data_IF_741753252717
#
_entry.id   IF_741753252717
#
_cell.length_a   1.000
_cell.length_b   1.000
_cell.length_c   1.000
_cell.angle_alpha   90.00
_cell.angle_beta   90.00
_cell.angle_gamma   90.00
#
_symmetry.space_group_name_H-M   'P 1'
#
loop_
_entity.id
_entity.type
_entity.pdbx_description
1 polymer ?
#
# COMPACT_ATOMS: atom_id res chain seq x y z
N UNK A 1 -13.79 -24.54 22.16
CA UNK A 1 -12.72 -24.10 20.96
C UNK A 1 -13.57 -23.24 20.28
N UNK A 2 -15.11 -23.39 20.27
CA UNK A 2 -16.38 -23.22 19.56
C UNK A 2 -16.69 -21.95 19.78
N UNK A 3 -16.85 -21.07 21.44
CA UNK A 3 -16.89 -19.75 21.16
C UNK A 3 -15.71 -19.04 21.16
N UNK A 4 -14.93 -19.25 20.58
CA UNK A 4 -13.40 -18.35 19.36
C UNK A 4 -13.52 -18.54 18.37
N UNK A 5 -14.18 -19.23 17.62
CA UNK A 5 -14.65 -19.44 16.36
C UNK A 5 -16.05 -18.89 15.94
N UNK A 6 -16.95 -18.90 16.78
CA UNK A 6 -18.51 -17.94 16.44
C UNK A 6 -18.10 -16.40 16.69
N UNK A 7 -17.13 -15.89 17.80
CA UNK A 7 -16.54 -14.36 17.24
C UNK A 7 -15.90 -14.26 16.48
N UNK A 8 -14.90 -14.96 15.97
CA UNK A 8 -14.04 -15.06 14.80
C UNK A 8 -14.86 -14.69 13.40
N UNK A 9 -15.80 -15.66 13.04
CA UNK A 9 -16.45 -14.89 12.06
C UNK A 9 -17.79 -14.32 12.19
N UNK A 10 -18.02 -13.56 13.34
CA UNK A 10 -18.89 -12.91 13.51
C UNK A 10 -17.89 -11.11 13.41
N UNK A 11 -16.87 -11.23 14.22
CA UNK A 11 -15.97 -10.18 13.31
C UNK A 11 -15.61 -9.82 12.05
N UNK A 12 -15.30 -11.56 10.95
CA UNK A 12 -15.40 -11.39 9.37
C UNK A 12 -16.60 -10.46 8.82
N UNK A 13 -17.62 -11.03 9.40
CA UNK A 13 -19.05 -10.74 8.95
C UNK A 13 -19.65 -9.67 9.02
N UNK A 14 -18.88 -8.53 10.12
CA UNK A 14 -19.06 -7.15 10.66
C UNK A 14 -17.87 -6.24 9.61
N UNK A 15 -16.50 -6.93 9.62
CA UNK A 15 -15.83 -5.90 8.74
C UNK A 15 -16.20 -6.21 7.08
N UNK A 16 -16.99 -7.30 6.61
CA UNK A 16 -17.72 -7.62 5.41
C UNK A 16 -18.72 -6.32 5.49
N UNK A 17 -20.00 -6.72 6.54
CA UNK A 17 -21.09 -5.34 6.55
C UNK A 17 -20.54 -4.09 6.07
N UNK A 18 -19.65 -3.84 7.36
CA UNK A 18 -18.83 -2.43 7.09
C UNK A 18 -18.72 -2.10 5.92
N UNK A 19 -17.47 -2.97 5.41
CA UNK A 19 -16.86 -2.97 3.66
C UNK A 19 -17.97 -2.72 2.66
N UNK A 20 -19.58 -3.07 2.79
CA UNK A 20 -20.81 -2.46 1.99
C UNK A 20 -21.02 -1.74 2.27
N UNK A 21 -21.66 -1.24 3.56
CA UNK A 21 -22.48 -0.08 4.20
C UNK A 21 -21.17 1.26 3.85
N UNK A 22 -19.85 0.90 3.90
CA UNK A 22 -19.04 2.44 3.31
C UNK A 22 -19.38 2.91 1.94
N UNK A 23 -19.00 2.17 1.19
CA UNK A 23 -19.35 2.26 -0.14
C UNK A 23 -20.57 3.50 -0.46
N UNK A 24 -21.71 4.57 0.81
CA UNK A 24 -21.99 5.38 0.90
C UNK A 24 -21.07 6.34 1.43
N UNK A 25 -20.88 7.63 0.76
CA UNK A 25 -20.33 8.50 1.27
C UNK A 25 -20.69 9.41 3.23
N UNK A 26 -22.04 9.06 3.14
CA UNK A 26 -22.49 9.81 4.19
C UNK A 26 -22.96 8.28 5.17
N UNK A 27 -22.80 7.06 4.95
CA UNK A 27 -22.44 6.11 5.80
C UNK A 27 -21.26 6.46 6.23
N UNK A 28 -19.88 6.47 5.45
CA UNK A 28 -18.69 6.95 5.80
C UNK A 28 -18.47 7.31 7.13
N UNK A 29 -18.98 8.41 6.56
CA UNK A 29 -18.67 9.61 8.03
C UNK A 29 -19.80 9.19 8.87
N UNK A 30 -20.78 8.29 9.33
CA UNK A 30 -21.61 7.54 10.65
C UNK A 30 -20.79 6.86 10.73
N UNK A 31 -19.94 5.89 10.53
CA UNK A 31 -19.50 4.72 10.26
C UNK A 31 -17.60 5.32 11.50
N UNK A 32 -17.45 6.32 10.79
CA UNK A 32 -15.93 7.09 11.77
C UNK A 32 -16.15 7.82 13.03
N UNK A 33 -17.49 8.47 12.74
CA UNK A 33 -18.02 8.94 14.26
C UNK A 33 -18.31 7.83 14.99
N UNK A 34 -18.52 6.04 15.03
CA UNK A 34 -19.25 5.29 15.44
C UNK A 34 -17.89 4.82 16.12
N UNK A 35 -18.30 3.47 16.97
CA UNK A 35 -16.95 2.54 17.47
C UNK A 35 -16.40 1.47 16.37
N UNK A 36 -16.46 1.84 15.06
CA UNK A 36 -16.07 0.80 14.24
C UNK A 36 -14.72 0.95 14.12
N UNK A 37 -14.17 2.10 13.85
CA UNK A 37 -12.77 2.15 13.45
C UNK A 37 -11.92 1.49 14.68
N UNK A 38 -12.36 1.45 15.49
CA UNK A 38 -11.76 0.80 16.59
C UNK A 38 -11.69 -0.39 16.88
N UNK A 39 -13.16 -0.91 16.70
CA UNK A 39 -13.07 -2.26 16.56
C UNK A 39 -12.83 -3.11 15.53
N UNK A 40 -12.35 -2.33 14.12
CA UNK A 40 -11.63 -3.41 13.44
C UNK A 40 -9.99 -3.37 13.64
N UNK A 41 -9.74 -2.43 14.61
CA UNK A 41 -8.08 -2.53 14.87
C UNK A 41 -8.13 -3.52 15.95
N UNK A 42 -8.89 -3.45 16.83
CA UNK A 42 -9.20 -4.10 18.14
C UNK A 42 -9.29 -5.56 17.33
N UNK A 43 -9.75 -5.87 16.34
CA UNK A 43 -9.77 -7.39 15.20
C UNK A 43 -8.21 -7.58 14.78
N UNK A 44 -7.78 -6.73 14.12
CA UNK A 44 -6.44 -6.59 13.86
C UNK A 44 -5.88 -6.94 14.93
N UNK A 45 -5.47 -6.16 16.28
CA UNK A 45 -4.70 -6.55 17.32
C UNK A 45 -4.93 -8.12 17.87
N UNK A 46 -6.39 -8.63 17.84
CA UNK A 46 -6.77 -9.84 18.99
C UNK A 46 -6.13 -10.75 18.36
N UNK A 47 -6.86 -10.86 16.33
CA UNK A 47 -6.41 -11.83 15.81
C UNK A 47 -5.27 -11.88 14.37
N UNK A 48 -3.82 -11.22 14.67
CA UNK A 48 -3.23 -11.02 13.99
C UNK A 48 -2.71 -11.94 13.17
N UNK A 49 -2.92 -13.54 13.51
CA UNK A 49 -2.46 -14.75 12.81
C UNK A 49 -3.84 -15.53 12.25
N UNK A 50 -4.99 -14.58 12.27
CA UNK A 50 -6.10 -14.95 11.45
C UNK A 50 -6.00 -14.67 10.16
N UNK A 51 -5.73 -15.00 9.00
CA UNK A 51 -5.71 -14.27 7.62
C UNK A 51 -6.75 -13.88 7.29
N UNK A 52 -8.01 -14.62 6.97
CA UNK A 52 -8.93 -13.98 6.80
C UNK A 52 -9.84 -12.82 7.53
N UNK A 53 -9.37 -12.69 9.31
CA UNK A 53 -10.00 -11.85 9.70
C UNK A 53 -8.81 -10.14 9.03
N UNK A 54 -7.64 -10.62 9.31
CA UNK A 54 -6.62 -9.55 8.38
C UNK A 54 -6.70 -9.22 7.41
N UNK A 55 -7.53 -9.74 6.34
CA UNK A 55 -7.51 -9.44 5.01
C UNK A 55 -8.79 -8.93 4.98
N UNK A 56 -10.32 -8.98 5.84
CA UNK A 56 -11.41 -8.49 5.54
C UNK A 56 -11.21 -6.97 6.44
N UNK A 57 -10.53 -6.74 7.43
CA UNK A 57 -10.21 -5.55 8.57
C UNK A 57 -9.42 -4.97 7.45
N UNK A 58 -8.68 -4.89 6.95
CA UNK A 58 -7.87 -4.06 5.84
C UNK A 58 -8.51 -3.99 4.68
N UNK A 59 -9.61 -4.73 4.15
CA UNK A 59 -10.39 -4.25 3.32
C UNK A 59 -11.67 -3.21 3.88
N UNK A 60 -11.86 -4.03 4.74
CA UNK A 60 -12.80 -2.12 5.22
C UNK A 60 -11.87 -1.44 5.96
N UNK A 61 -10.56 -0.95 6.18
CA UNK A 61 -9.94 -0.14 6.46
C UNK A 61 -10.21 0.79 5.09
N UNK A 62 -9.96 0.24 3.93
CA UNK A 62 -9.21 1.07 3.14
C UNK A 62 -10.01 1.64 2.13
N UNK A 63 -12.11 1.10 2.35
CA UNK A 63 -13.33 1.63 1.82
C UNK A 63 -13.37 2.52 2.84
N UNK A 64 -13.30 2.65 4.20
CA UNK A 64 -13.48 3.83 5.08
C UNK A 64 -12.54 4.98 4.91
N UNK A 65 -11.48 4.37 4.34
CA UNK A 65 -10.31 5.82 4.36
C UNK A 65 -9.87 6.57 2.98
N UNK A 66 -10.66 5.90 2.24
CA UNK A 66 -10.27 6.03 1.30
C UNK A 66 -10.91 7.89 0.67
N UNK A 67 -10.74 8.51 0.23
CA UNK A 67 -10.98 10.26 0.25
C UNK A 67 -11.36 10.62 1.55
N UNK A 68 -11.44 10.55 2.88
CA UNK A 68 -11.97 10.86 3.77
C UNK A 68 -10.16 11.00 4.86
N UNK A 69 -9.57 11.95 4.63
CA UNK A 69 -8.34 12.28 5.74
C UNK A 69 -9.02 12.26 7.03
N UNK A 70 -9.86 12.47 7.89
CA UNK A 70 -9.86 12.30 8.95
C UNK A 70 -10.23 10.85 9.18
N UNK A 71 -10.56 9.95 8.89
CA UNK A 71 -10.79 8.29 8.99
C UNK A 71 -9.36 7.69 8.87
N UNK A 72 -8.85 8.03 7.78
CA UNK A 72 -6.95 8.09 7.52
C UNK A 72 -6.75 8.31 9.16
N UNK A 73 -6.71 9.49 9.64
CA UNK A 73 -6.10 9.93 10.75
C UNK A 73 -6.63 9.48 12.24
N UNK A 74 -7.89 8.97 11.87
CA UNK A 74 -8.81 8.42 13.16
C UNK A 74 -8.28 6.74 13.36
N UNK A 75 -8.12 6.20 12.10
CA UNK A 75 -7.27 4.58 11.86
C UNK A 75 -6.26 4.30 12.92
N UNK A 76 -5.40 6.10 12.36
CA UNK A 76 -3.67 5.73 12.50
C UNK A 76 -4.06 6.34 14.45
N UNK A 77 -4.59 7.39 14.64
CA UNK A 77 -4.77 7.55 16.53
C UNK A 77 -4.92 6.15 16.79
N UNK A 78 -5.65 5.18 16.63
CA UNK A 78 -6.52 4.05 17.04
C UNK A 78 -5.26 2.94 17.12
N UNK A 79 -4.41 3.60 16.57
CA UNK A 79 -3.27 2.36 16.45
C UNK A 79 -3.32 1.27 15.14
N UNK A 80 -3.87 1.54 14.24
CA UNK A 80 -4.31 0.93 13.21
C UNK A 80 -3.17 0.45 11.91
N UNK A 81 -1.82 1.74 12.30
CA UNK A 81 -1.31 1.58 11.08
C UNK A 81 -0.02 0.43 11.83
N UNK A 82 -0.05 0.09 13.38
CA UNK A 82 1.13 -0.44 13.90
C UNK A 82 0.07 -2.02 13.59
N UNK A 83 -1.13 -2.15 13.79
CA UNK A 83 -2.10 -2.93 13.33
C UNK A 83 -1.74 -4.10 12.19
N UNK A 84 -2.36 -3.08 11.40
CA UNK A 84 -1.76 -3.48 9.45
C UNK A 84 -0.35 -3.91 9.39
N UNK A 85 0.53 -3.58 9.88
CA UNK A 85 2.06 -3.94 9.91
C UNK A 85 2.54 -5.42 10.72
N UNK A 86 1.92 -5.77 11.20
CA UNK A 86 1.90 -7.22 12.38
C UNK A 86 1.02 -7.90 11.93
N UNK A 87 -0.16 -7.36 11.16
CA UNK A 87 -0.80 -8.64 10.29
C UNK A 87 -0.28 -8.99 8.91
N UNK A 88 0.14 -8.13 8.35
CA UNK A 88 0.94 -8.25 6.91
C UNK A 88 2.53 -9.12 7.33
N UNK A 89 2.92 -8.79 8.49
CA UNK A 89 4.63 -9.76 8.80
C UNK A 89 4.01 -10.77 9.14
N UNK A 90 2.80 -11.47 9.73
CA UNK A 90 2.82 -12.90 10.23
C UNK A 90 2.43 -13.50 8.96
N UNK A 91 1.70 -12.94 7.92
CA UNK A 91 1.19 -13.66 6.79
C UNK A 91 2.02 -13.33 5.69
N UNK A 92 3.90 -12.97 5.42
CA UNK A 92 4.54 -12.84 4.42
C UNK A 92 4.04 -13.59 3.19
N UNK A 93 3.44 -15.12 3.48
CA UNK A 93 3.57 -15.99 2.21
C UNK A 93 2.23 -16.15 1.94
N UNK A 94 1.10 -15.38 2.46
CA UNK A 94 -0.33 -15.01 1.66
C UNK A 94 -0.78 -13.77 1.06
N UNK A 95 -0.57 -14.23 -0.36
CA UNK A 95 -0.76 -12.78 -1.34
C UNK A 95 -1.52 -12.30 -1.17
N UNK A 96 -2.74 -12.60 -0.80
CA UNK A 96 -4.32 -11.73 -0.66
C UNK A 96 -4.14 -10.83 0.84
N UNK A 97 -3.63 -11.09 1.63
CA UNK A 97 -3.32 -10.71 2.70
C UNK A 97 -2.32 -9.24 2.42
N UNK A 98 -1.37 -9.76 1.85
CA UNK A 98 -0.10 -9.13 1.58
C UNK A 98 -0.73 -7.94 0.56
N UNK A 99 -1.60 -8.34 -0.62
CA UNK A 99 -2.28 -6.53 -1.41
C UNK A 99 -2.75 -6.04 -0.43
N UNK A 100 -4.05 -6.61 0.46
CA UNK A 100 -5.00 -6.23 1.33
C UNK A 100 -4.47 -4.89 2.34
N UNK A 101 -3.36 -5.83 3.18
CA UNK A 101 -2.60 -4.82 3.86
C UNK A 101 -1.66 -3.97 3.67
N UNK A 102 -0.67 -3.61 2.31
CA UNK A 102 -0.12 -2.95 1.22
C UNK A 102 -0.94 -1.89 0.66
N UNK A 103 -2.52 -2.42 0.55
CA UNK A 103 -3.19 -1.30 -0.16
C UNK A 103 -3.58 -0.63 1.29
N UNK A 104 -3.84 -0.69 1.81
CA UNK A 104 -4.69 -0.51 3.26
C UNK A 104 -3.61 0.95 3.90
N UNK A 105 -2.28 0.61 3.75
CA UNK A 105 -1.18 1.65 4.19
C UNK A 105 -0.93 2.55 3.38
N UNK A 106 -1.20 2.04 2.16
CA UNK A 106 -0.93 2.82 0.72
C UNK A 106 -2.34 3.99 0.67
N UNK A 107 -3.30 3.23 1.15
CA UNK A 107 -4.35 4.19 1.00
C UNK A 107 -4.58 5.44 2.36
N UNK A 108 -3.98 4.58 3.45
CA UNK A 108 -3.90 5.43 4.86
C UNK A 108 -2.44 6.59 4.61
N UNK A 109 -1.91 6.71 3.74
CA UNK A 109 -0.95 7.83 3.32
C UNK A 109 -0.80 8.23 2.24
N UNK A 110 -2.13 8.10 1.59
CA UNK A 110 -2.81 8.87 0.24
C UNK A 110 -3.12 10.58 0.94
N UNK A 111 -2.36 11.34 0.07
CA UNK A 111 -2.32 12.74 0.33
C UNK A 111 -2.19 13.11 2.00
N UNK A 112 -1.70 12.61 2.60
CA UNK A 112 -1.59 12.42 4.21
C UNK A 112 -0.12 12.13 4.91
N UNK A 113 0.77 13.37 5.02
CA UNK A 113 1.68 13.26 5.36
C UNK A 113 2.04 12.91 6.91
N UNK A 114 1.56 12.93 7.50
CA UNK A 114 1.54 12.36 9.21
C UNK A 114 1.50 10.93 8.73
N UNK A 115 0.37 10.70 8.51
CA UNK A 115 0.39 9.02 8.12
C UNK A 115 1.80 8.11 7.50
N UNK A 116 2.32 8.82 6.14
CA UNK A 116 3.08 9.16 5.26
C UNK A 116 4.49 8.36 6.62
N UNK A 117 4.48 9.45 7.01
CA UNK A 117 6.08 10.11 8.13
C UNK A 117 5.48 8.61 9.72
N UNK A 118 4.99 8.63 10.01
CA UNK A 118 4.30 7.64 10.61
C UNK A 118 4.60 5.84 10.23
N UNK A 119 4.04 5.54 9.06
CA UNK A 119 4.19 4.34 8.59
C UNK A 119 5.83 4.07 8.13
N UNK A 120 6.02 5.22 7.77
CA UNK A 120 8.16 5.18 7.64
C UNK A 120 8.33 4.67 9.34
N UNK A 121 8.03 5.49 10.00
CA UNK A 121 8.67 5.13 11.53
C UNK A 121 8.45 3.87 12.23
N UNK A 122 6.98 3.70 11.92
CA UNK A 122 6.38 2.15 12.49
C UNK A 122 7.07 0.92 12.08
N UNK A 123 7.91 1.23 10.36
CA UNK A 123 9.00 -0.23 10.01
C UNK A 123 7.74 -0.71 8.90
N UNK A 124 6.80 -0.26 8.62
CA UNK A 124 5.99 -0.34 7.48
C UNK A 124 6.78 -0.95 6.42
N UNK A 125 7.73 0.11 5.68
CA UNK A 125 8.49 -0.21 4.46
C UNK A 125 8.73 -1.52 4.47
N UNK A 126 9.82 -1.79 4.93
CA UNK A 126 10.09 -3.23 5.11
C UNK A 126 9.43 -4.46 4.63
N UNK A 127 7.96 -4.56 5.79
CA UNK A 127 6.84 -5.45 5.29
C UNK A 127 6.00 -5.87 4.16
N UNK A 128 6.48 -4.22 3.50
CA UNK A 128 5.91 -4.00 2.15
C UNK A 128 6.76 -4.57 1.03
N UNK A 129 7.94 -4.07 0.78
CA UNK A 129 9.04 -4.97 0.02
C UNK A 129 9.27 -6.74 0.20
N UNK A 130 8.85 -7.11 1.31
CA UNK A 130 8.92 -8.43 1.54
C UNK A 130 8.12 -9.64 1.04
N UNK A 131 6.34 -8.67 1.19
CA UNK A 131 5.50 -8.95 0.21
C UNK A 131 6.01 -9.06 -0.95
N UNK A 132 6.38 -8.28 -1.89
CA UNK A 132 6.51 -7.97 -3.34
C UNK A 132 7.69 -9.19 -3.64
N UNK A 133 8.77 -9.03 -2.65
CA UNK A 133 9.48 -10.43 -3.16
C UNK A 133 9.21 -11.94 -2.78
N UNK A 134 8.20 -12.03 -1.74
CA UNK A 134 7.37 -13.45 -1.28
C UNK A 134 6.68 -13.46 -2.95
N UNK A 135 5.75 -12.77 -3.28
CA UNK A 135 4.89 -12.71 -4.62
C UNK A 135 5.17 -12.39 -5.47
N UNK A 136 6.54 -12.53 -6.59
CA UNK A 136 6.53 -11.92 -7.43
C UNK A 136 6.10 -11.58 -8.75
N UNK A 137 5.04 -12.03 -8.72
CA UNK A 137 4.01 -12.66 -10.05
C UNK A 137 2.46 -12.37 -9.82
N UNK A 138 2.18 -11.76 -8.37
CA UNK A 138 0.71 -11.37 -7.93
C UNK A 138 1.10 -9.90 -8.30
N UNK A 139 0.04 -9.47 -9.30
CA UNK A 139 0.03 -7.89 -9.66
C UNK A 139 -0.39 -7.36 -8.72
N UNK A 140 -1.25 -7.53 -7.36
CA UNK A 140 -1.92 -6.80 -6.45
C UNK A 140 -0.75 -6.47 -5.52
N UNK A 141 0.50 -7.29 -5.29
CA UNK A 141 1.64 -7.12 -4.44
C UNK A 141 2.37 -6.48 -5.36
N UNK A 142 2.67 -6.39 -6.35
CA UNK A 142 3.19 -5.48 -7.35
C UNK A 142 3.48 -4.08 -7.48
N UNK A 143 3.88 -3.16 -8.33
CA UNK A 143 3.74 -1.79 -8.77
C UNK A 143 4.91 -1.36 -7.51
N UNK A 144 4.46 -1.24 -6.64
CA UNK A 144 5.16 -0.14 -5.32
C UNK A 144 4.15 0.88 -5.24
N UNK A 145 2.37 0.81 -5.47
CA UNK A 145 1.72 1.89 -5.25
C UNK A 145 1.97 2.51 -3.48
N UNK A 146 1.82 1.86 -2.79
CA UNK A 146 2.39 2.08 -1.40
C UNK A 146 3.67 2.10 -0.93
N UNK A 147 4.47 1.83 -1.18
CA UNK A 147 6.17 2.94 -1.62
C UNK A 147 5.98 4.56 -2.05
N UNK A 148 5.36 4.37 -3.75
CA UNK A 148 4.96 5.84 -4.24
C UNK A 148 4.11 6.78 -3.09
N UNK A 149 3.09 6.07 -2.65
CA UNK A 149 2.10 6.90 -1.91
C UNK A 149 3.14 7.60 -0.37
N UNK A 150 3.89 6.27 0.44
CA UNK A 150 4.47 7.00 1.27
C UNK A 150 5.55 7.97 0.73
N UNK A 151 6.48 7.81 -0.88
CA UNK A 151 7.42 8.87 -0.95
C UNK A 151 6.96 10.03 -1.31
N UNK A 152 5.72 10.15 -1.42
CA UNK A 152 4.99 11.33 -2.27
C UNK A 152 5.67 12.81 -1.62
N UNK A 153 4.87 12.70 -0.83
CA UNK A 153 5.02 14.09 0.51
C UNK A 153 6.10 14.00 1.45
N UNK A 154 6.62 12.77 1.75
CA UNK A 154 7.40 12.80 3.13
C UNK A 154 8.90 11.99 2.46
N UNK A 155 9.72 12.96 2.65
CA UNK A 155 11.20 13.13 2.15
C UNK A 155 12.14 12.35 3.13
N UNK A 156 11.43 11.72 4.53
CA UNK A 156 12.43 11.02 5.53
C UNK A 156 11.81 9.64 4.76
N UNK A 157 10.90 9.56 3.98
CA UNK A 157 10.50 7.76 3.66
C UNK A 157 10.98 7.41 2.12
N UNK A 158 11.89 8.60 1.76
CA UNK A 158 12.34 8.27 0.32
C UNK A 158 13.60 7.66 0.74
N UNK A 159 14.18 8.29 1.71
CA UNK A 159 15.36 7.54 1.85
C UNK A 159 15.38 6.09 2.69
N UNK A 160 14.29 6.08 3.31
CA UNK A 160 14.27 4.33 4.20
C UNK A 160 13.53 3.64 3.11
N UNK A 161 12.81 3.75 2.05
CA UNK A 161 12.66 3.20 0.77
C UNK A 161 13.70 2.87 0.38
N UNK A 162 14.61 3.63 -0.41
CA UNK A 162 16.07 3.13 -0.77
C UNK A 162 16.91 2.50 0.16
N UNK A 163 16.97 2.32 1.25
CA UNK A 163 17.64 2.08 1.99
C UNK A 163 16.98 0.54 2.81
N UNK A 164 16.05 0.52 2.39
CA UNK A 164 15.72 -0.74 2.36
C UNK A 164 15.47 -1.44 1.46
N UNK A 165 16.24 -1.40 0.03
CA UNK A 165 15.72 -1.95 -1.38
C UNK A 165 15.23 -1.56 -2.33
N UNK A 166 13.89 -0.83 -2.16
CA UNK A 166 12.76 -0.18 -2.60
C UNK A 166 12.83 -0.17 -4.02
N UNK A 167 13.91 0.22 -4.33
CA UNK A 167 13.94 1.01 -5.79
C UNK A 167 14.50 -0.35 -6.98
N UNK A 168 15.49 -1.19 -6.05
CA UNK A 168 15.69 -2.30 -6.57
C UNK A 168 14.22 -2.89 -6.84
N UNK A 169 13.31 -3.01 -5.94
CA UNK A 169 12.15 -4.10 -5.78
C UNK A 169 11.67 -3.33 -6.91
N UNK A 170 10.98 -2.28 -6.60
CA UNK A 170 10.21 -1.62 -8.12
C UNK A 170 10.68 -2.45 -9.28
N UNK A 171 11.84 -1.86 -9.68
CA UNK A 171 12.36 -2.10 -11.19
C UNK A 171 12.41 -3.74 -11.66
N UNK A 172 12.33 -4.34 -10.34
CA UNK A 172 12.27 -6.17 -10.78
C UNK A 172 11.11 -6.32 -11.01
N UNK A 173 9.73 -5.76 -9.95
CA UNK A 173 8.40 -5.64 -10.32
C UNK A 173 8.24 -5.33 -11.67
N UNK A 174 8.31 -4.48 -12.12
CA UNK A 174 8.10 -3.78 -13.60
C UNK A 174 8.61 -4.55 -14.50
N UNK A 175 9.85 -4.87 -14.45
CA UNK A 175 10.56 -5.88 -15.51
C UNK A 175 9.63 -7.40 -15.64
N UNK A 176 9.59 -8.02 -14.38
CA UNK A 176 8.55 -9.17 -14.23
C UNK A 176 7.24 -8.98 -14.52
N UNK A 177 6.99 -7.91 -14.55
CA UNK A 177 5.59 -7.95 -14.51
C UNK A 177 4.98 -6.78 -15.71
N UNK A 178 5.67 -7.14 -16.69
CA UNK A 178 5.34 -6.05 -18.11
C UNK A 178 4.16 -6.55 -18.74
N UNK A 179 3.60 -7.85 -18.42
CA UNK A 179 2.24 -7.65 -18.69
C UNK A 179 1.00 -7.24 -17.93
N UNK A 180 1.23 -6.27 -17.09
CA UNK A 180 0.58 -5.63 -16.34
C UNK A 180 0.44 -4.10 -16.44
N UNK A 181 -0.63 -3.92 -16.86
CA UNK A 181 -0.06 -2.06 -17.14
C UNK A 181 -0.44 -1.15 -15.99
N UNK A 182 -1.43 -1.74 -15.17
CA UNK A 182 -1.03 -1.51 -13.57
C UNK A 182 0.51 -1.73 -12.79
N UNK A 183 1.06 -2.41 -13.41
CA UNK A 183 2.20 -2.85 -12.27
C UNK A 183 2.94 -1.37 -13.07
N UNK A 184 3.00 -0.89 -14.22
CA UNK A 184 3.97 -0.21 -15.14
C UNK A 184 3.58 1.43 -14.32
N UNK A 185 2.19 1.52 -14.39
CA UNK A 185 1.79 2.97 -13.95
C UNK A 185 2.12 3.03 -12.78
N UNK A 186 1.99 2.37 -11.47
CA UNK A 186 2.37 2.19 -10.11
C UNK A 186 3.94 2.18 -9.73
N UNK A 187 4.97 1.50 -10.86
CA UNK A 187 6.21 1.81 -10.85
C UNK A 187 6.67 3.15 -10.96
N UNK A 188 5.86 3.32 -12.25
CA UNK A 188 6.05 4.66 -12.59
C UNK A 188 6.18 6.16 -11.76
N UNK A 189 4.70 5.83 -10.92
CA UNK A 189 4.46 7.01 -9.89
C UNK A 189 4.90 6.53 -8.82
N UNK A 190 5.62 5.66 -8.26
CA UNK A 190 6.82 4.84 -7.06
C UNK A 190 7.89 5.55 -7.61
N UNK A 191 8.39 5.97 -8.60
CA UNK A 191 10.15 6.52 -9.44
C UNK A 191 9.94 7.97 -9.36
N UNK A 192 8.75 8.26 -9.66
CA UNK A 192 8.39 9.89 -10.11
C UNK A 192 9.12 10.97 -8.74
N UNK A 193 8.27 9.87 -7.92
CA UNK A 193 8.06 10.68 -6.29
C UNK A 193 9.98 10.42 -5.70
N UNK A 194 10.14 9.01 -5.77
CA UNK A 194 11.69 8.70 -5.19
C UNK A 194 12.24 9.66 -5.88
N UNK A 195 12.58 9.64 -7.31
CA UNK A 195 13.61 10.68 -8.23
C UNK A 195 13.63 11.40 -7.85
N UNK A 196 12.89 12.66 -6.54
CA UNK A 196 12.78 14.06 -6.39
C UNK A 196 13.71 14.05 -5.02
N UNK A 197 14.56 12.72 -4.22
CA UNK A 197 15.71 12.61 -4.14
C UNK A 197 16.89 12.31 -4.75
N UNK A 198 17.99 12.92 -4.60
CA UNK A 198 19.55 12.55 -5.31
C UNK A 198 19.84 11.70 -5.32
N UNK A 199 19.98 10.73 -3.98
CA UNK A 199 20.64 9.86 -3.96
C UNK A 199 19.30 8.37 -4.42
N UNK A 200 18.33 8.74 -4.00
CA UNK A 200 17.01 7.48 -4.73
C UNK A 200 17.39 7.95 -6.31
N UNK A 201 17.69 8.82 -6.85
CA UNK A 201 17.86 9.17 -8.40
C UNK A 201 18.63 8.12 -9.14
N UNK A 202 19.55 8.52 -8.07
CA UNK A 202 21.70 7.90 -8.44
C UNK A 202 20.83 5.97 -8.48
N UNK A 203 20.67 5.78 -7.36
CA UNK A 203 19.68 4.02 -7.57
C UNK A 203 19.08 3.75 -8.56
N UNK A 204 18.19 4.84 -9.17
CA UNK A 204 17.41 4.11 -9.68
C UNK A 204 17.67 4.31 -11.45
N UNK A 205 18.55 5.15 -11.67
CA UNK A 205 19.32 5.12 -12.98
C UNK A 205 20.17 4.17 -12.50
N UNK A 206 21.21 3.82 -11.73
CA UNK A 206 22.23 2.32 -11.59
C UNK A 206 20.97 0.92 -11.68
N UNK A 207 19.65 1.09 -11.64
CA UNK A 207 19.11 -0.02 -11.74
C UNK A 207 18.11 -0.14 -13.06
N UNK A 208 18.51 0.57 -13.84
CA UNK A 208 17.83 0.79 -14.93
C UNK A 208 16.55 1.15 -15.43
N UNK A 209 16.47 2.09 -14.25
CA UNK A 209 14.87 2.73 -14.47
C UNK A 209 14.38 3.38 -15.62
N UNK A 210 15.09 4.49 -16.28
CA UNK A 210 14.98 4.78 -17.58
C UNK A 210 14.46 4.16 -18.50
N UNK A 211 15.40 3.03 -19.19
CA UNK A 211 15.29 2.13 -19.93
C UNK A 211 13.43 1.28 -19.55
N UNK A 212 13.85 0.40 -18.44
CA UNK A 212 12.53 -0.34 -17.79
C UNK A 212 10.95 0.82 -17.90
N UNK A 213 11.28 1.98 -17.97
CA UNK A 213 10.10 2.99 -17.86
C UNK A 213 9.42 2.84 -19.18
N UNK A 214 10.51 3.53 -20.06
CA UNK A 214 10.33 3.23 -21.55
C UNK A 214 9.86 2.00 -22.15
N UNK A 215 10.50 0.92 -21.99
CA UNK A 215 9.60 -0.16 -22.10
C UNK A 215 7.92 -0.40 -21.73
N UNK A 216 8.37 0.10 -20.46
CA UNK A 216 6.83 -0.18 -20.14
C UNK A 216 5.65 1.01 -20.93
N UNK A 217 6.17 2.23 -21.51
CA UNK A 217 5.42 2.67 -22.09
C UNK A 217 5.31 2.57 -23.43
N UNK A 218 6.27 1.24 -23.79
CA UNK A 218 6.08 0.78 -25.02
C UNK A 218 5.18 -0.04 -25.63
N UNK A 219 5.07 -0.78 -24.39
CA UNK A 219 4.22 -1.97 -24.12
C UNK A 219 3.03 -1.65 -24.40
N UNK A 220 2.50 -0.07 -23.65
CA UNK A 220 1.14 0.26 -23.22
C UNK A 220 1.22 1.63 -23.90
N UNK A 221 0.86 2.25 -25.36
CA UNK A 221 1.08 3.34 -26.11
C UNK A 221 -0.33 3.97 -25.62
N UNK A 222 -1.36 3.54 -25.39
CA UNK A 222 -2.79 3.79 -25.22
C UNK A 222 -2.80 3.83 -24.04
N UNK A 223 -2.14 3.48 -22.98
CA UNK A 223 -2.61 3.86 -21.52
C UNK A 223 -2.08 4.88 -20.81
N UNK A 224 -3.12 5.88 -21.04
CA UNK A 224 -2.87 7.31 -20.49
C UNK A 224 -2.11 7.29 -18.98
N UNK A 225 -2.45 6.72 -18.12
CA UNK A 225 -2.00 6.54 -16.77
C UNK A 225 0.15 6.01 -16.86
N UNK A 226 -0.12 4.76 -17.93
CA UNK A 226 1.18 4.19 -17.79
C UNK A 226 2.31 5.64 -18.41
N UNK A 227 1.71 6.10 -19.64
CA UNK A 227 2.48 7.38 -20.40
C UNK A 227 2.82 8.84 -19.10
N UNK A 228 1.65 9.01 -18.79
CA UNK A 228 1.67 10.24 -17.81
C UNK A 228 2.60 10.17 -17.08
N UNK A 229 2.31 8.73 -15.55
CA UNK A 229 3.33 8.84 -14.83
C UNK A 229 4.77 8.21 -15.49
N UNK A 230 5.08 7.46 -16.24
CA UNK A 230 6.57 7.36 -17.28
C UNK A 230 6.76 8.61 -17.56
N UNK A 231 6.35 9.56 -17.77
CA UNK A 231 6.66 10.61 -18.63
C UNK A 231 7.71 11.62 -17.43
N UNK A 232 6.52 11.66 -16.35
CA UNK A 232 7.37 12.44 -14.73
C UNK A 232 7.61 11.55 -14.17
N UNK A 233 8.14 10.44 -14.73
CA UNK A 233 9.39 9.61 -13.65
C UNK A 233 10.51 10.06 -14.80
N UNK A 234 10.50 9.95 -16.32
CA UNK A 234 11.68 10.11 -16.77
C UNK A 234 12.21 11.29 -16.65
N UNK A 235 11.09 12.88 -16.41
CA UNK A 235 11.21 13.73 -16.50
C UNK A 235 12.15 14.02 -15.32
N UNK A 236 11.78 13.37 -13.84
CA UNK A 236 12.69 13.64 -12.61
C UNK A 236 13.67 12.94 -12.57
N UNK A 237 14.42 11.67 -13.81
CA UNK A 237 15.52 11.24 -13.44
C UNK A 237 16.65 11.56 -14.46
N UNK A 238 15.58 12.32 -15.26
CA UNK A 238 16.64 13.06 -16.73
C UNK A 238 17.06 13.89 -16.59
N UNK A 239 16.18 14.66 -16.66
CA UNK A 239 16.46 16.48 -15.90
C UNK A 239 17.20 16.72 -14.94
#
# INVERSE_FOLDING_TARGET
MEKHSNHQLCLQYCCWALKNLSLNEANKKKIAASRAPRLIVDALRNYPGHAGIVEEACGCIRKLVWGNADNQNRIAQEGGIEAIINGMTMHVSKASVQQQCGLALGDLAWSNESNQARIGRSGGIPPIIAGMHAHPTHSGTQGGLALGNLASLCVANRKIIAHAGGIPAICKSMKTNLQYPGVQEYGCWALRHLALDPDCKAIAIREGAPQIIRQGMQEYPNRAGVQEQGNCALKNLLG
#
